data_IF_740667076153
#
_entry.id   IF_740667076153
#
_cell.length_a   1.000
_cell.length_b   1.000
_cell.length_c   1.000
_cell.angle_alpha   90.00
_cell.angle_beta   90.00
_cell.angle_gamma   90.00
#
_symmetry.space_group_name_H-M   'P 1'
#
loop_
_entity.id
_entity.type
_entity.pdbx_description
1 polymer ?
#
# COMPACT_ATOMS: atom_id res chain seq x y z
N UNK A 1 2.20 -7.19 -13.58
CA UNK A 1 0.57 -6.63 -13.61
C UNK A 1 -0.47 -6.72 -15.11
N UNK A 2 -1.97 -7.23 -14.97
CA UNK A 2 -2.72 -7.47 -16.04
C UNK A 2 -3.69 -6.15 -15.60
N UNK A 3 -3.52 -5.27 -17.08
CA UNK A 3 -4.89 -4.37 -17.20
C UNK A 3 -6.43 -4.72 -17.60
N UNK A 4 -6.02 -5.87 -17.91
CA UNK A 4 -7.66 -6.69 -17.88
C UNK A 4 -7.98 -7.50 -16.69
N UNK A 5 -7.57 -7.17 -15.91
CA UNK A 5 -7.98 -7.59 -14.22
C UNK A 5 -9.00 -7.84 -13.77
N UNK A 6 -10.04 -8.86 -13.36
CA UNK A 6 -11.65 -8.67 -13.47
C UNK A 6 -12.12 -7.33 -12.36
N UNK A 7 -11.08 -7.06 -11.41
CA UNK A 7 -11.13 -6.23 -10.44
C UNK A 7 -10.66 -5.39 -10.75
N UNK A 8 -10.60 -4.13 -11.48
CA UNK A 8 -9.55 -2.77 -11.62
C UNK A 8 -9.34 -2.13 -10.44
N UNK A 9 -10.42 -1.83 -9.70
CA UNK A 9 -10.10 -0.67 -8.58
C UNK A 9 -8.85 -1.68 -7.30
N UNK A 10 -8.62 -3.04 -7.71
CA UNK A 10 -7.11 -3.43 -6.95
C UNK A 10 -5.94 -3.11 -7.70
N UNK A 11 -6.02 -2.59 -8.64
CA UNK A 11 -4.78 -2.01 -9.73
C UNK A 11 -3.89 -1.29 -9.30
N UNK A 12 -4.39 -0.19 -8.39
CA UNK A 12 -4.00 0.87 -7.99
C UNK A 12 -3.27 0.46 -6.89
N UNK A 13 -3.56 -0.63 -5.50
CA UNK A 13 -2.79 -1.24 -4.83
C UNK A 13 -2.08 -2.26 -5.21
N UNK A 14 -1.83 -3.03 -6.38
CA UNK A 14 -1.31 -4.30 -6.83
C UNK A 14 0.24 -3.20 -7.11
N UNK A 15 0.07 -2.31 -8.05
CA UNK A 15 0.80 -1.13 -8.68
C UNK A 15 1.79 -0.71 -7.35
N UNK A 16 0.93 0.06 -6.33
CA UNK A 16 2.08 0.74 -5.35
C UNK A 16 2.60 -0.72 -4.47
N UNK A 17 1.82 -1.81 -4.53
CA UNK A 17 2.89 -2.70 -3.83
C UNK A 17 4.00 -2.96 -4.46
N UNK A 18 4.51 -3.34 -5.79
CA UNK A 18 5.15 -3.36 -6.61
C UNK A 18 6.65 -2.57 -6.52
N UNK A 19 6.08 -1.61 -6.66
CA UNK A 19 6.47 0.00 -6.48
C UNK A 19 7.23 -0.08 -5.03
N UNK A 20 6.42 -0.27 -4.05
CA UNK A 20 7.07 -0.78 -2.64
C UNK A 20 8.10 -1.45 -2.20
N UNK A 21 7.96 -2.55 -2.97
CA UNK A 21 9.19 -3.33 -3.32
C UNK A 21 10.79 -2.73 -3.99
N UNK A 22 10.32 -2.12 -4.97
CA UNK A 22 11.80 -1.08 -5.38
C UNK A 22 12.06 -0.33 -4.45
N UNK A 23 11.44 0.41 -4.17
CA UNK A 23 11.73 1.51 -2.94
C UNK A 23 12.22 0.85 -1.29
N UNK A 24 11.65 -0.27 -1.12
CA UNK A 24 12.28 -0.97 0.10
C UNK A 24 13.37 -1.19 -0.54
N UNK A 25 14.48 -1.54 -1.39
CA UNK A 25 15.54 -2.06 -2.22
C UNK A 25 15.24 -3.65 -1.66
N UNK A 26 14.24 -4.11 -2.12
CA UNK A 26 13.88 -5.81 -1.69
C UNK A 26 14.50 -6.49 -3.09
N UNK A 27 14.75 -7.59 -2.26
CA UNK A 27 15.63 -8.79 -3.80
C UNK A 27 14.79 -9.39 -4.90
N UNK A 28 14.38 -7.91 -5.78
CA UNK A 28 13.12 -8.56 -6.69
C UNK A 28 13.45 -9.75 -7.82
N UNK A 29 14.77 -10.35 -7.28
CA UNK A 29 14.11 -11.97 -7.97
C UNK A 29 13.06 -12.87 -7.74
N UNK A 30 12.43 -12.45 -6.58
CA UNK A 30 10.88 -13.24 -6.21
C UNK A 30 10.06 -12.24 -6.47
N UNK A 31 9.98 -11.30 -7.44
CA UNK A 31 8.93 -10.47 -7.75
C UNK A 31 7.81 -11.52 -8.07
N UNK A 32 6.98 -12.06 -7.45
CA UNK A 32 5.96 -12.85 -8.02
C UNK A 32 4.77 -12.11 -8.15
N UNK A 33 4.42 -11.07 -9.13
CA UNK A 33 3.70 -10.49 -9.38
C UNK A 33 2.12 -10.19 -8.80
N UNK A 34 2.22 -10.11 -7.25
CA UNK A 34 1.05 -9.95 -6.60
C UNK A 34 0.01 -10.97 -6.72
N UNK A 35 0.56 -12.03 -6.62
CA UNK A 35 -0.11 -13.55 -5.92
C UNK A 35 -0.31 -13.42 -4.93
N UNK A 36 -1.72 -12.65 -4.25
CA UNK A 36 -1.83 -13.01 -3.06
C UNK A 36 -1.49 -13.85 -2.03
N UNK A 37 -0.38 -13.42 -1.27
CA UNK A 37 0.25 -14.18 -0.22
C UNK A 37 -1.03 -14.78 1.06
N UNK A 38 -1.44 -15.99 0.87
CA UNK A 38 -1.91 -16.56 1.82
C UNK A 38 -1.63 -16.87 3.08
N UNK A 39 -1.68 -17.01 3.67
CA UNK A 39 -1.08 -17.24 5.65
C UNK A 39 0.47 -17.35 5.45
N UNK A 40 1.06 -16.02 6.71
CA UNK A 40 2.00 -15.80 7.18
C UNK A 40 2.72 -15.10 5.95
N UNK A 41 2.61 -13.54 6.64
CA UNK A 41 3.17 -12.41 5.68
C UNK A 41 4.69 -12.65 6.22
N UNK A 42 6.02 -13.12 5.33
CA UNK A 42 7.06 -12.79 5.68
C UNK A 42 7.51 -11.04 6.26
N UNK A 43 8.11 -10.60 7.00
CA UNK A 43 8.40 -9.71 7.16
C UNK A 43 8.61 -8.31 6.22
N UNK A 44 9.14 -9.32 4.52
CA UNK A 44 9.28 -8.34 3.75
C UNK A 44 8.02 -7.98 3.27
N UNK A 45 7.25 -8.70 3.01
CA UNK A 45 5.95 -8.26 2.15
C UNK A 45 5.08 -7.64 3.67
N UNK A 46 5.19 -7.98 4.58
CA UNK A 46 4.30 -6.68 5.53
C UNK A 46 5.14 -5.57 5.43
N UNK A 47 6.39 -5.58 5.83
CA UNK A 47 6.68 -3.42 4.84
C UNK A 47 6.50 -3.48 3.45
N UNK A 48 6.61 -3.97 2.83
CA UNK A 48 5.93 -3.57 1.39
C UNK A 48 4.76 -3.41 1.42
N UNK A 49 3.80 -4.15 2.15
CA UNK A 49 2.23 -3.75 2.33
C UNK A 49 2.02 -2.04 3.22
N UNK A 50 3.33 -1.96 4.03
CA UNK A 50 2.73 -0.66 4.66
C UNK A 50 3.80 0.42 3.69
N UNK A 51 4.92 0.48 3.20
CA UNK A 51 5.10 0.90 2.10
C UNK A 51 3.68 1.66 1.28
N UNK A 52 3.39 0.68 0.57
CA UNK A 52 2.43 0.54 -0.37
C UNK A 52 0.99 1.56 -0.02
N UNK A 53 0.36 1.22 1.35
CA UNK A 53 -0.60 2.09 1.93
C UNK A 53 0.10 3.47 1.58
N UNK A 54 1.26 3.48 2.46
CA UNK A 54 1.94 5.25 2.27
C UNK A 54 2.16 5.43 0.83
N UNK A 55 2.05 5.07 -0.23
CA UNK A 55 2.36 5.44 -1.44
C UNK A 55 1.12 5.67 -1.74
N UNK A 56 -0.21 5.29 -1.38
CA UNK A 56 -1.88 4.87 -2.00
C UNK A 56 -1.92 6.67 -0.96
N UNK A 57 -1.70 6.36 0.43
CA UNK A 57 -1.85 8.23 0.69
C UNK A 57 -1.60 9.47 0.62
N UNK A 58 -0.35 8.81 -0.30
CA UNK A 58 0.43 10.29 -0.42
C UNK A 58 -0.20 10.19 -2.00
N UNK A 59 -0.98 9.59 -2.84
CA UNK A 59 -1.50 10.06 -4.05
C UNK A 59 -3.09 9.96 -3.32
N UNK A 60 -3.77 10.12 -2.35
CA UNK A 60 -4.72 10.24 -1.97
C UNK A 60 -5.72 11.71 -1.88
N UNK A 61 -4.24 12.65 -1.75
CA UNK A 61 -4.81 14.13 -2.31
C UNK A 61 -5.92 14.77 -1.59
N UNK A 62 -6.02 14.61 -0.68
CA UNK A 62 -7.07 15.71 -0.03
C UNK A 62 -6.02 15.91 1.22
N UNK A 63 -6.30 17.25 2.04
CA UNK A 63 -5.63 17.99 3.58
C UNK A 63 -6.79 17.40 4.23
N UNK A 64 -7.85 17.05 4.07
CA UNK A 64 -8.86 15.90 4.97
C UNK A 64 -9.18 14.87 4.84
N UNK A 65 -8.51 13.85 4.99
CA UNK A 65 -8.22 12.50 5.02
C UNK A 65 -8.55 12.57 6.26
N UNK A 66 -10.07 12.02 6.78
CA UNK A 66 -10.53 11.55 8.20
C UNK A 66 -9.97 9.90 8.26
N UNK A 67 -9.42 9.75 8.78
CA UNK A 67 -9.18 8.47 9.95
C UNK A 67 -10.34 7.37 9.56
N UNK A 68 -10.05 6.73 8.55
CA UNK A 68 -11.21 5.89 7.83
C UNK A 68 -10.94 4.68 6.91
N UNK A 69 -10.42 3.65 7.85
CA UNK A 69 -9.84 2.44 7.56
C UNK A 69 -10.53 1.79 6.79
N UNK A 70 -11.58 1.38 6.53
CA UNK A 70 -12.85 0.76 6.09
C UNK A 70 -13.00 1.46 4.28
N UNK A 71 -13.39 3.00 4.31
CA UNK A 71 -13.17 3.24 3.36
C UNK A 71 -12.48 3.32 2.56
N UNK A 72 -10.70 3.74 2.81
CA UNK A 72 -10.02 3.76 2.43
C UNK A 72 -9.34 2.36 1.94
N UNK A 73 -9.81 1.33 2.59
CA UNK A 73 -9.67 -0.23 1.65
C UNK A 73 -10.41 -0.67 0.69
N UNK A 74 -11.82 -0.14 0.91
CA UNK A 74 -12.73 -0.07 -0.25
C UNK A 74 -12.60 0.74 -1.64
N UNK A 75 -11.77 1.80 -1.21
CA UNK A 75 -11.76 2.62 -2.69
C UNK A 75 -10.37 1.95 -3.38
N UNK A 76 -9.82 1.41 -2.76
CA UNK A 76 -8.45 0.74 -3.50
C UNK A 76 -8.59 -1.03 -3.35
N UNK A 77 -9.72 -1.46 -3.18
CA UNK A 77 -9.73 -2.71 -3.18
C UNK A 77 -8.66 -3.64 -2.12
N UNK A 78 -8.35 -2.87 -1.01
CA UNK A 78 -6.90 -3.65 0.35
C UNK A 78 -7.72 -4.85 0.31
N UNK A 79 -7.44 -6.01 0.47
CA UNK A 79 -7.80 -7.09 0.87
C UNK A 79 -7.80 -7.09 2.63
N UNK A 80 -9.18 -7.51 3.11
CA UNK A 80 -9.28 -7.45 4.30
C UNK A 80 -8.26 -7.35 5.87
N UNK A 81 -7.74 -9.19 4.83
CA UNK A 81 -6.53 -9.40 6.36
C UNK A 81 -5.17 -8.59 6.02
N UNK A 82 -5.33 -7.16 5.56
CA UNK A 82 -3.87 -5.98 5.51
C UNK A 82 -4.89 -5.22 6.45
N UNK A 83 -6.26 -5.09 7.08
CA UNK A 83 -6.93 -4.11 7.75
C UNK A 83 -6.22 -3.26 9.19
N UNK A 84 -5.00 -4.42 9.44
CA UNK A 84 -4.31 -3.95 11.23
C UNK A 84 -2.91 -2.92 9.99
N UNK A 85 -2.31 -3.73 9.03
CA UNK A 85 -1.34 -2.50 8.52
C UNK A 85 -1.80 -0.87 7.64
N UNK A 86 -3.50 -0.92 7.40
CA UNK A 86 -3.90 -0.18 7.05
C UNK A 86 -3.99 0.96 8.20
N UNK A 87 -4.97 0.22 9.37
CA UNK A 87 -4.90 0.86 10.15
C UNK A 87 -3.80 1.89 10.93
N UNK A 88 -2.73 1.33 11.27
CA UNK A 88 -1.63 1.58 11.56
C UNK A 88 -1.14 2.97 10.87
N UNK A 89 -1.08 2.44 9.30
CA UNK A 89 -0.14 3.66 8.63
C UNK A 89 -1.08 4.79 8.33
N UNK A 90 -2.36 4.75 8.10
CA UNK A 90 -3.47 5.48 7.83
C UNK A 90 -3.63 6.34 9.54
N UNK A 91 -3.72 5.34 10.47
CA UNK A 91 -4.09 6.39 11.84
C UNK A 91 -2.32 6.97 11.94
N UNK A 92 -1.11 6.71 11.68
CA UNK A 92 0.21 7.51 11.87
C UNK A 92 -0.08 8.59 10.97
N UNK A 93 -0.69 8.43 10.15
CA UNK A 93 -0.66 10.11 8.94
C UNK A 93 -1.65 10.51 9.47
N UNK A 94 -2.82 10.03 10.28
CA UNK A 94 -4.16 11.17 10.60
C UNK A 94 -3.50 11.53 11.27
N UNK A 95 -2.90 11.01 12.75
CA UNK A 95 -2.62 12.01 13.83
C UNK A 95 -1.19 12.62 13.73
N UNK A 96 -0.61 12.22 12.51
CA UNK A 96 0.66 13.67 12.33
C UNK A 96 1.91 12.74 12.80
N UNK A 97 2.02 11.68 12.67
CA UNK A 97 3.50 10.92 13.61
C UNK A 97 3.72 10.26 12.33
N UNK A 98 3.58 10.07 11.16
CA UNK A 98 4.06 10.39 10.06
C UNK A 98 3.48 11.29 8.67
N UNK A 99 4.35 11.38 8.14
CA UNK A 99 4.24 12.33 6.75
C UNK A 99 3.74 11.66 5.66
N UNK A 100 3.88 12.26 4.56
CA UNK A 100 3.69 11.65 3.08
C UNK A 100 4.97 11.21 2.65
N UNK A 101 4.77 10.05 1.68
CA UNK A 101 6.25 9.59 1.08
C UNK A 101 6.16 11.57 0.35
N UNK A 102 7.42 11.90 0.75
CA UNK A 102 8.08 13.18 -0.46
C UNK A 102 8.95 12.38 -1.46
N UNK A 103 7.93 12.28 -2.63
CA UNK A 103 8.52 12.16 -4.03
C UNK A 103 9.66 12.56 -4.76
N UNK A 104 10.27 13.52 -4.26
CA UNK A 104 10.84 14.72 -4.59
C UNK A 104 12.06 14.56 -4.21
N UNK A 105 12.02 14.51 -3.00
CA UNK A 105 13.83 13.35 -2.37
C UNK A 105 14.16 12.35 -2.66
N UNK A 106 13.83 11.83 -3.60
CA UNK A 106 14.18 10.35 -4.20
C UNK A 106 14.92 10.25 -5.27
N UNK A 107 16.12 11.51 -5.71
CA UNK A 107 16.86 11.83 -6.05
C UNK A 107 18.12 12.06 -5.78
#
# INVERSE_FOLDING_TARGET
MNPNWHNQIAIPFQLAHEMAHILNGDDTNWIRYYQGTYRGESKLEYNTNKTAIRILLSYFGTDDIVYNPISFMNSFAIPSYLGSAVSEELGAYCYGVKDKINFDSIY
#
